data_IF_277002311439
#
_entry.id   IF_277002311439
#
_cell.length_a   1.000
_cell.length_b   1.000
_cell.length_c   1.000
_cell.angle_alpha   90.00
_cell.angle_beta   90.00
_cell.angle_gamma   90.00
#
_symmetry.space_group_name_H-M   'P 1'
#
loop_
_entity.id
_entity.type
_entity.pdbx_description
1 polymer ?
#
# COMPACT_ATOMS: atom_id res chain seq x y z
N UNK A 1 4.03 -10.80 13.47
CA UNK A 1 5.12 -11.04 12.23
C UNK A 1 6.58 -11.15 13.19
N UNK A 2 6.92 -12.67 13.13
CA UNK A 2 8.11 -12.97 13.81
C UNK A 2 9.39 -12.28 12.91
N UNK A 3 10.34 -12.34 13.21
CA UNK A 3 12.00 -12.19 12.83
C UNK A 3 11.83 -13.52 12.29
N UNK A 4 11.67 -14.62 12.55
CA UNK A 4 11.39 -16.09 11.71
C UNK A 4 12.44 -16.68 10.75
N UNK A 5 13.59 -16.46 10.86
CA UNK A 5 14.60 -16.82 10.04
C UNK A 5 14.76 -18.00 9.90
N UNK A 6 14.01 -19.33 10.08
CA UNK A 6 13.99 -20.43 10.11
C UNK A 6 15.09 -21.46 10.65
N UNK A 7 15.56 -20.38 10.91
CA UNK A 7 16.93 -21.06 12.19
C UNK A 7 16.32 -21.98 13.42
N UNK A 8 16.89 -23.13 13.45
CA UNK A 8 17.31 -24.34 14.19
C UNK A 8 16.85 -23.32 15.79
N UNK A 9 17.71 -22.89 16.12
CA UNK A 9 17.87 -22.20 17.03
C UNK A 9 17.40 -20.75 17.55
N UNK A 10 17.20 -20.11 16.73
CA UNK A 10 16.50 -18.56 16.63
C UNK A 10 14.92 -18.64 16.96
N UNK A 11 14.55 -19.87 15.67
CA UNK A 11 12.71 -19.77 16.18
C UNK A 11 12.47 -20.41 17.04
N UNK A 12 12.60 -21.48 18.08
CA UNK A 12 12.44 -21.30 19.60
C UNK A 12 12.60 -20.51 20.37
N UNK A 13 13.46 -19.60 20.19
CA UNK A 13 13.36 -18.78 20.85
C UNK A 13 12.80 -17.17 20.69
N UNK A 14 12.40 -17.16 20.02
CA UNK A 14 11.52 -16.00 19.19
C UNK A 14 9.95 -17.16 19.86
N UNK A 15 9.77 -17.92 19.44
CA UNK A 15 8.33 -18.45 19.73
C UNK A 15 8.08 -18.43 21.04
N UNK A 16 9.18 -19.02 22.03
CA UNK A 16 8.97 -19.12 23.64
C UNK A 16 8.96 -17.40 23.91
N UNK A 17 9.64 -16.09 23.45
CA UNK A 17 9.29 -15.36 23.86
C UNK A 17 8.09 -14.70 23.50
N UNK A 18 7.62 -14.64 22.62
CA UNK A 18 6.03 -14.47 21.89
C UNK A 18 5.31 -15.16 23.27
N UNK A 19 4.97 -16.47 23.22
CA UNK A 19 4.56 -17.43 24.27
C UNK A 19 4.49 -16.62 25.80
N UNK A 20 5.75 -16.15 26.05
CA UNK A 20 5.56 -15.75 27.41
C UNK A 20 4.70 -14.18 27.62
N UNK A 21 4.53 -13.40 26.76
CA UNK A 21 4.01 -12.57 27.02
C UNK A 21 2.28 -12.46 25.97
N UNK A 22 2.73 -13.22 25.29
CA UNK A 22 1.24 -13.52 24.65
C UNK A 22 0.50 -14.68 24.54
N UNK A 23 0.76 -16.00 25.03
CA UNK A 23 0.64 -16.83 25.33
C UNK A 23 -0.96 -17.20 25.82
N UNK A 24 -0.98 -16.90 26.52
CA UNK A 24 -2.93 -16.88 27.14
C UNK A 24 -4.10 -15.69 26.33
N UNK A 25 -3.69 -14.88 25.16
CA UNK A 25 -4.32 -13.98 24.92
C UNK A 25 -4.77 -15.08 23.43
N UNK A 26 -3.83 -15.90 22.97
CA UNK A 26 -4.15 -16.35 21.65
C UNK A 26 -3.66 -15.16 20.49
N UNK A 27 -2.38 -15.75 19.68
CA UNK A 27 -2.14 -14.65 18.63
C UNK A 27 -1.55 -15.79 17.82
N UNK A 28 -1.98 -14.94 16.34
CA UNK A 28 -1.62 -15.54 15.32
C UNK A 28 0.17 -15.16 14.89
N UNK A 29 1.15 -16.01 14.88
CA UNK A 29 2.68 -15.46 13.96
C UNK A 29 3.02 -16.21 12.54
N UNK A 30 3.65 -16.01 12.16
CA UNK A 30 4.33 -15.79 10.91
C UNK A 30 5.65 -14.68 10.79
N UNK A 31 6.03 -15.00 9.77
CA UNK A 31 7.11 -14.44 8.86
C UNK A 31 7.22 -14.38 7.29
N UNK A 32 6.89 -13.15 6.88
CA UNK A 32 7.36 -12.86 5.72
C UNK A 32 8.65 -13.82 4.83
N UNK A 33 9.86 -13.98 5.49
CA UNK A 33 10.38 -14.72 5.23
C UNK A 33 10.38 -16.14 4.29
N UNK A 34 9.06 -16.51 4.77
CA UNK A 34 8.41 -17.84 4.31
C UNK A 34 8.44 -17.83 2.48
N UNK A 35 7.86 -16.13 2.36
CA UNK A 35 7.56 -15.79 0.68
C UNK A 35 9.02 -15.35 0.21
N UNK A 36 9.72 -14.48 0.76
CA UNK A 36 10.81 -13.19 0.37
C UNK A 36 11.93 -13.36 0.52
N UNK A 37 12.07 -14.41 1.68
CA UNK A 37 13.16 -14.64 1.58
C UNK A 37 13.89 -13.79 2.74
N UNK A 38 15.17 -13.87 3.14
CA UNK A 38 15.43 -12.92 4.46
C UNK A 38 15.83 -11.39 3.60
N UNK A 39 15.64 -10.97 3.53
CA UNK A 39 16.19 -9.44 2.16
C UNK A 39 16.77 -8.81 3.39
N UNK A 40 17.74 -9.21 4.18
CA UNK A 40 18.68 -8.79 5.48
C UNK A 40 18.13 -7.16 5.95
N UNK A 41 18.61 -5.89 5.82
CA UNK A 41 18.75 -4.52 5.81
C UNK A 41 17.42 -4.31 5.72
N UNK A 42 16.64 -4.92 4.93
CA UNK A 42 15.21 -4.38 4.23
C UNK A 42 14.16 -5.68 5.17
N UNK A 43 14.31 -6.49 5.88
CA UNK A 43 13.44 -7.54 6.02
C UNK A 43 12.42 -6.30 7.36
N UNK A 44 12.99 -6.00 8.48
CA UNK A 44 11.87 -5.08 9.19
C UNK A 44 10.73 -4.27 8.25
N UNK A 45 11.49 -3.66 7.03
CA UNK A 45 10.38 -2.82 6.02
C UNK A 45 9.05 -3.94 5.24
N UNK A 46 10.17 -5.07 4.92
CA UNK A 46 8.89 -5.88 3.91
C UNK A 46 8.07 -6.78 5.24
N UNK A 47 8.45 -7.09 6.64
CA UNK A 47 7.41 -7.11 7.41
C UNK A 47 6.47 -5.89 7.88
N UNK A 48 6.55 -4.93 7.89
CA UNK A 48 5.84 -3.57 8.18
C UNK A 48 4.68 -3.85 6.50
N UNK A 49 4.97 -4.02 5.68
CA UNK A 49 4.54 -3.70 4.06
C UNK A 49 3.42 -4.89 4.24
N UNK A 50 4.40 -6.15 4.10
CA UNK A 50 3.17 -7.76 4.52
C UNK A 50 1.83 -7.02 5.73
N UNK A 51 2.60 -6.35 6.83
CA UNK A 51 1.16 -6.21 7.88
C UNK A 51 -0.09 -4.84 7.73
N UNK A 52 0.71 -3.67 6.77
CA UNK A 52 0.05 -2.53 6.71
C UNK A 52 -1.09 -3.56 5.41
N UNK A 53 -0.63 -4.25 4.82
CA UNK A 53 -1.28 -4.96 3.47
C UNK A 53 -2.40 -6.01 4.46
N UNK A 54 -2.19 -6.69 5.08
CA UNK A 54 -2.83 -7.56 5.89
C UNK A 54 -3.84 -7.22 7.02
N UNK A 55 -3.52 -5.69 7.58
CA UNK A 55 -4.65 -4.64 8.01
C UNK A 55 -5.91 -4.03 7.01
N UNK A 56 -4.97 -3.75 5.94
CA UNK A 56 -6.15 -3.12 5.49
C UNK A 56 -7.15 -4.29 4.49
N UNK A 57 -6.72 -4.60 4.04
CA UNK A 57 -7.27 -6.02 3.23
C UNK A 57 -8.07 -7.33 4.49
N UNK A 58 -8.16 -6.82 6.23
CA UNK A 58 -8.29 -7.66 6.92
C UNK A 58 -8.40 -9.35 6.86
N UNK A 59 -7.11 -9.72 6.48
CA UNK A 59 -6.78 -11.08 5.99
C UNK A 59 -5.38 -11.29 6.67
N UNK A 60 -5.41 -12.17 7.36
CA UNK A 60 -3.53 -13.28 7.61
C UNK A 60 -3.01 -13.87 6.75
N UNK A 61 -2.40 -13.19 6.03
CA UNK A 61 -1.28 -14.11 4.82
C UNK A 61 -0.79 -15.58 5.15
N UNK A 62 -0.93 -16.66 4.56
CA UNK A 62 -0.39 -17.88 5.17
C UNK A 62 0.87 -17.52 5.08
N UNK A 63 1.70 -18.64 6.32
CA UNK A 63 2.71 -18.69 6.66
C UNK A 63 3.13 -20.07 5.77
N UNK A 64 4.57 -19.68 4.79
CA UNK A 64 4.47 -21.32 4.03
C UNK A 64 5.38 -21.92 5.09
N UNK A 65 5.81 -23.16 4.04
CA UNK A 65 6.41 -24.15 4.54
C UNK A 65 5.97 -24.19 6.12
N UNK A 66 5.02 -24.24 6.73
CA UNK A 66 4.80 -24.51 7.66
C UNK A 66 4.19 -26.08 7.91
N UNK A 67 4.51 -27.19 8.46
CA UNK A 67 3.39 -28.17 8.34
C UNK A 67 3.43 -28.73 9.95
N UNK A 68 4.53 -29.06 10.95
CA UNK A 68 4.59 -29.30 12.46
C UNK A 68 5.39 -27.98 12.92
N UNK A 69 5.29 -28.20 14.19
CA UNK A 69 6.40 -26.86 15.39
C UNK A 69 7.70 -27.52 14.73
N UNK A 70 8.49 -26.69 14.99
CA UNK A 70 9.67 -26.76 14.92
C UNK A 70 10.51 -28.05 15.87
N UNK A 71 10.84 -28.83 15.47
CA UNK A 71 11.30 -30.14 16.66
C UNK A 71 12.92 -30.48 17.80
N UNK A 72 12.67 -28.44 17.41
CA UNK A 72 14.04 -28.56 18.37
C UNK A 72 13.72 -27.51 19.15
N UNK A 73 12.49 -27.50 19.64
CA UNK A 73 11.35 -26.62 20.82
C UNK A 73 11.59 -28.30 21.86
N UNK A 74 12.85 -27.92 22.73
CA UNK A 74 13.63 -28.49 23.98
C UNK A 74 12.34 -28.83 24.72
N UNK A 75 12.85 -29.76 25.76
CA UNK A 75 12.11 -29.62 27.48
C UNK A 75 12.56 -28.32 27.81
N UNK A 76 13.90 -27.61 27.85
CA UNK A 76 14.30 -26.29 28.36
C UNK A 76 13.69 -25.07 27.94
N UNK A 77 13.14 -25.56 26.60
CA UNK A 77 12.10 -24.01 25.80
C UNK A 77 11.32 -24.58 26.21
N UNK A 78 10.58 -24.82 26.87
CA UNK A 78 9.25 -25.28 27.42
C UNK A 78 8.31 -24.49 27.44
N UNK A 79 7.79 -23.80 26.52
CA UNK A 79 6.56 -23.35 25.86
C UNK A 79 5.82 -24.57 25.30
N UNK A 80 4.85 -25.79 25.70
CA UNK A 80 4.37 -26.63 24.83
C UNK A 80 3.09 -25.38 24.04
N UNK A 81 4.00 -25.79 22.55
CA UNK A 81 3.09 -25.01 21.54
C UNK A 81 1.52 -25.49 21.40
N UNK A 82 1.08 -26.60 22.60
CA UNK A 82 -0.63 -26.96 23.07
C UNK A 82 -0.66 -26.32 23.81
N UNK A 83 0.10 -25.24 24.67
CA UNK A 83 -0.24 -24.79 26.10
C UNK A 83 0.10 -23.20 25.53
N UNK A 84 0.38 -22.77 24.87
CA UNK A 84 0.16 -21.63 24.34
C UNK A 84 -0.70 -21.37 23.18
N UNK A 85 -1.60 -20.16 23.24
CA UNK A 85 -2.49 -20.31 22.48
C UNK A 85 -2.07 -19.84 20.93
N UNK A 86 -0.79 -20.03 20.51
CA UNK A 86 -0.06 -19.57 19.10
C UNK A 86 -0.57 -20.56 18.38
N UNK A 87 -1.17 -19.42 17.34
CA UNK A 87 -1.27 -20.05 15.63
C UNK A 87 -0.55 -19.73 14.69
N UNK A 88 -1.02 -20.38 13.63
CA UNK A 88 0.20 -20.11 12.40
C UNK A 88 -0.71 -20.35 11.30
N UNK A 89 -1.22 -19.44 10.67
CA UNK A 89 -2.09 -19.91 9.29
C UNK A 89 -1.64 -20.18 8.27
N UNK A 90 -1.91 -21.05 8.03
CA UNK A 90 -1.07 -21.80 6.77
C UNK A 90 -2.35 -21.81 5.12
N UNK A 91 -2.93 -20.75 5.51
CA UNK A 91 -3.91 -20.63 4.64
C UNK A 91 -4.56 -18.66 4.81
N UNK A 92 -5.04 -18.16 3.82
CA UNK A 92 -5.34 -16.66 4.02
C UNK A 92 -6.57 -16.80 5.03
N UNK A 93 -6.34 -16.23 6.13
CA UNK A 93 -6.73 -16.46 7.47
C UNK A 93 -8.15 -15.06 7.37
N UNK A 94 -9.60 -14.95 7.81
CA UNK A 94 -10.04 -14.14 7.84
C UNK A 94 -9.44 -12.70 9.21
N UNK A 95 -9.64 -11.80 9.45
CA UNK A 95 -9.16 -11.13 10.49
C UNK A 95 -10.12 -11.55 11.77
N UNK A 96 -9.89 -11.95 12.50
CA UNK A 96 -10.72 -11.93 13.63
C UNK A 96 -11.25 -10.76 14.20
N UNK A 97 -13.20 -10.79 14.06
CA UNK A 97 -13.45 -9.95 14.89
C UNK A 97 -13.82 -9.22 15.91
N UNK A 98 -13.51 -10.31 16.58
CA UNK A 98 -12.74 -9.86 18.29
C UNK A 98 -11.88 -9.19 18.71
N UNK A 99 -11.30 -9.13 17.80
CA UNK A 99 -9.75 -8.55 18.08
C UNK A 99 -9.43 -7.48 17.36
N UNK A 100 -8.51 -6.28 18.31
CA UNK A 100 -8.40 -5.02 17.30
C UNK A 100 -7.10 -5.38 15.90
N UNK A 101 -7.59 -4.42 15.00
CA UNK A 101 -6.65 -4.32 14.23
C UNK A 101 -5.40 -3.76 14.36
N UNK A 102 -4.63 -4.59 15.53
CA UNK A 102 -3.11 -4.40 15.67
C UNK A 102 -2.07 -5.63 15.73
N UNK A 103 -1.03 -5.36 15.23
CA UNK A 103 0.15 -6.34 15.33
C UNK A 103 1.39 -5.90 16.03
N UNK A 104 2.04 -7.36 16.25
CA UNK A 104 3.35 -6.89 16.46
C UNK A 104 4.42 -7.16 15.37
N UNK A 105 5.53 -6.82 15.34
CA UNK A 105 6.43 -6.69 14.39
C UNK A 105 7.96 -7.05 14.84
N UNK A 106 8.33 -8.32 14.84
CA UNK A 106 9.99 -8.59 15.29
C UNK A 106 11.36 -8.60 14.58
N UNK A 107 11.95 -7.84 14.60
CA UNK A 107 13.34 -7.17 13.70
C UNK A 107 14.94 -8.04 14.96
N UNK A 108 15.22 -8.73 14.70
CA UNK A 108 16.52 -9.10 15.70
C UNK A 108 17.88 -9.18 14.71
N UNK A 109 18.84 -8.27 15.01
CA UNK A 109 20.03 -8.11 14.34
C UNK A 109 21.32 -9.27 14.82
N UNK A 110 21.99 -9.86 13.74
CA UNK A 110 22.87 -10.42 14.20
C UNK A 110 24.00 -10.06 15.85
N UNK A 111 24.22 -9.01 15.03
CA UNK A 111 24.56 -8.27 16.24
C UNK A 111 24.56 -7.95 17.83
N UNK A 112 23.04 -8.00 17.92
CA UNK A 112 22.11 -8.45 18.96
C UNK A 112 21.69 -7.14 19.34
N UNK A 113 20.93 -6.21 18.35
CA UNK A 113 20.38 -5.04 18.15
C UNK A 113 18.87 -5.47 17.64
N UNK A 114 18.12 -5.36 19.03
CA UNK A 114 16.64 -5.88 18.41
C UNK A 114 15.84 -4.67 18.45
N UNK A 115 14.46 -4.95 17.42
CA UNK A 115 13.86 -3.96 17.45
C UNK A 115 12.39 -4.40 17.76
N UNK A 116 10.91 -3.90 17.92
CA UNK A 116 9.93 -4.43 17.67
C UNK A 116 8.93 -2.90 17.68
N UNK A 117 7.63 -2.95 17.17
CA UNK A 117 7.27 -2.34 16.24
C UNK A 117 5.55 -2.68 16.58
N UNK A 118 4.66 -1.94 17.11
CA UNK A 118 3.54 -2.41 16.91
C UNK A 118 2.84 -1.29 15.70
N UNK A 119 1.99 -1.91 15.17
CA UNK A 119 1.11 -1.35 14.33
C UNK A 119 -0.57 -1.46 14.24
N UNK A 120 -1.09 -0.19 14.69
CA UNK A 120 -2.64 -0.72 14.19
C UNK A 120 -3.24 0.15 13.20
N UNK A 121 -4.44 -0.49 12.54
CA UNK A 121 -4.84 -0.09 11.59
C UNK A 121 -5.82 1.29 11.90
N UNK A 122 -5.53 2.26 10.61
CA UNK A 122 -5.64 3.70 10.78
C UNK A 122 -7.36 3.72 11.44
N UNK A 123 -8.26 2.85 11.10
CA UNK A 123 -9.55 2.78 11.77
C UNK A 123 -9.83 2.73 13.33
N UNK A 124 -8.76 1.89 13.71
CA UNK A 124 -8.62 2.21 15.06
C UNK A 124 -7.91 3.02 15.52
N UNK A 125 -7.69 3.88 15.14
CA UNK A 125 -7.15 5.75 15.57
C UNK A 125 -8.47 6.84 15.06
N UNK A 126 -9.60 6.45 14.15
CA UNK A 126 -10.89 7.06 14.21
C UNK A 126 -10.87 7.65 12.88
N UNK A 127 -9.51 6.65 11.92
CA UNK A 127 -9.66 6.81 10.46
C UNK A 127 -11.09 6.48 9.66
N UNK A 128 -11.77 7.23 8.90
CA UNK A 128 -13.28 6.06 8.04
C UNK A 128 -12.25 5.05 7.31
N UNK A 129 -13.06 4.14 7.67
CA UNK A 129 -12.67 3.38 6.59
C UNK A 129 -13.36 3.17 5.45
N UNK A 130 -14.65 3.74 5.08
CA UNK A 130 -16.01 3.94 4.30
C UNK A 130 -15.62 5.11 3.52
N UNK A 131 -14.46 5.27 2.76
CA UNK A 131 -14.05 6.43 1.92
C UNK A 131 -14.78 5.92 0.68
N UNK A 132 -15.44 4.98 0.34
CA UNK A 132 -15.85 4.59 -0.86
C UNK A 132 -17.59 4.70 -0.67
N UNK A 133 -18.22 5.48 0.47
CA UNK A 133 -19.46 6.02 0.78
C UNK A 133 -19.54 7.49 0.46
N UNK A 134 -18.88 7.70 -0.36
CA UNK A 134 -18.94 9.37 -0.78
C UNK A 134 -20.19 8.97 -2.03
N UNK A 135 -21.18 9.80 -2.13
CA UNK A 135 -22.56 9.85 -3.02
C UNK A 135 -21.81 9.92 -4.12
N UNK A 136 -21.87 9.46 -5.61
CA UNK A 136 -21.25 8.96 -6.64
C UNK A 136 -21.35 10.47 -7.35
N UNK A 137 -20.57 11.81 -7.50
CA UNK A 137 -20.98 12.81 -7.82
C UNK A 137 -20.86 13.02 -9.27
N UNK A 138 -21.89 13.94 -9.50
CA UNK A 138 -22.73 13.61 -10.65
C UNK A 138 -22.05 13.76 -11.79
N UNK A 139 -22.06 12.34 -12.32
CA UNK A 139 -21.06 12.12 -13.38
C UNK A 139 -20.97 12.77 -15.09
N UNK A 140 -21.88 13.82 -14.92
CA UNK A 140 -22.14 14.67 -16.25
C UNK A 140 -21.31 15.81 -16.23
N UNK A 141 -20.57 16.02 -15.13
CA UNK A 141 -19.39 17.17 -15.30
C UNK A 141 -18.03 16.94 -16.35
N UNK A 142 -17.47 17.42 -17.11
CA UNK A 142 -16.33 17.01 -17.84
C UNK A 142 -14.93 17.52 -16.83
N UNK A 143 -14.18 15.91 -16.99
CA UNK A 143 -13.19 16.22 -15.74
C UNK A 143 -11.56 16.36 -16.72
N UNK A 144 -10.62 17.23 -16.17
CA UNK A 144 -10.12 17.45 -16.61
C UNK A 144 -8.87 16.37 -15.80
N UNK A 145 -8.12 15.73 -16.96
CA UNK A 145 -7.20 14.43 -16.13
C UNK A 145 -5.47 15.77 -17.02
N UNK A 146 -4.76 15.67 -15.98
CA UNK A 146 -3.21 16.39 -16.22
C UNK A 146 -2.48 15.31 -16.14
N UNK A 147 -1.14 15.44 -17.01
CA UNK A 147 -0.24 14.39 -17.10
C UNK A 147 1.41 14.73 -17.37
N UNK A 148 1.67 14.91 -16.80
CA UNK A 148 3.46 15.37 -16.48
C UNK A 148 4.75 14.12 -16.41
N UNK A 149 5.61 14.08 -17.34
CA UNK A 149 6.87 13.40 -17.05
C UNK A 149 8.63 14.05 -17.22
N UNK A 150 9.42 13.48 -17.15
CA UNK A 150 10.52 13.79 -17.65
C UNK A 150 11.29 13.51 -19.10
N UNK A 151 10.20 12.59 -19.28
CA UNK A 151 10.79 11.63 -20.76
C UNK A 151 9.20 11.51 -21.51
N UNK A 152 9.42 11.53 -22.78
CA UNK A 152 7.98 11.42 -23.64
C UNK A 152 7.88 9.90 -23.25
N UNK A 153 8.36 8.50 -23.20
CA UNK A 153 8.17 7.28 -23.06
C UNK A 153 7.02 7.16 -21.76
N UNK A 154 8.12 7.97 -20.86
CA UNK A 154 7.27 7.96 -19.35
C UNK A 154 5.99 8.46 -19.20
N UNK A 155 5.77 9.18 -20.42
CA UNK A 155 4.48 10.22 -20.21
C UNK A 155 3.54 9.05 -20.92
N UNK A 156 4.29 8.67 -21.90
CA UNK A 156 3.16 7.64 -22.44
C UNK A 156 2.96 6.22 -21.70
N UNK A 157 3.86 6.03 -21.24
CA UNK A 157 3.49 4.41 -20.26
C UNK A 157 2.28 4.55 -18.91
N UNK A 158 2.67 6.32 -18.78
CA UNK A 158 1.74 6.94 -17.63
C UNK A 158 0.36 7.16 -18.03
N UNK A 159 0.19 7.54 -18.99
CA UNK A 159 -1.31 7.53 -19.65
C UNK A 159 -1.45 6.35 -19.48
N UNK A 160 -1.08 5.19 -20.67
CA UNK A 160 -1.51 4.03 -20.50
C UNK A 160 -1.91 3.54 -19.09
N UNK A 161 -1.31 3.59 -18.50
CA UNK A 161 -1.50 2.73 -16.97
C UNK A 161 -2.98 3.63 -16.53
N UNK A 162 -3.24 4.76 -16.37
CA UNK A 162 -4.47 5.58 -15.72
C UNK A 162 -5.62 5.25 -16.71
N UNK A 163 -4.98 4.92 -18.04
CA UNK A 163 -6.08 4.51 -18.97
C UNK A 163 -6.82 2.83 -18.45
N UNK A 164 -6.16 2.01 -17.94
CA UNK A 164 -6.19 0.71 -17.42
C UNK A 164 -6.68 0.79 -16.16
N UNK A 165 -6.19 1.52 -15.35
CA UNK A 165 -6.87 1.99 -14.06
C UNK A 165 -8.10 2.40 -14.30
N UNK A 166 -8.85 3.20 -15.06
CA UNK A 166 -10.14 3.98 -15.11
C UNK A 166 -10.76 2.55 -15.83
N UNK A 167 -10.82 1.49 -16.31
CA UNK A 167 -11.16 0.91 -16.93
C UNK A 167 -11.82 -0.19 -15.66
N UNK A 168 -10.88 -0.01 -14.82
CA UNK A 168 -11.30 -1.16 -13.43
C UNK A 168 -12.10 -0.45 -12.52
N UNK A 169 -11.60 1.18 -12.30
CA UNK A 169 -12.48 1.80 -11.35
C UNK A 169 -12.87 2.85 -12.00
N UNK A 170 -14.06 3.25 -12.90
CA UNK A 170 -14.55 3.89 -13.90
C UNK A 170 -15.31 5.17 -13.00
N UNK A 171 -15.59 4.80 -11.25
CA UNK A 171 -15.92 5.66 -10.42
C UNK A 171 -15.05 6.29 -9.90
N UNK A 172 -13.48 6.23 -10.02
CA UNK A 172 -12.28 7.02 -9.36
C UNK A 172 -12.15 7.69 -10.18
N UNK A 173 -12.88 8.79 -11.48
CA UNK A 173 -12.23 9.52 -12.81
C UNK A 173 -11.47 10.98 -11.56
N UNK A 174 -12.73 11.30 -10.87
CA UNK A 174 -12.52 12.39 -10.46
C UNK A 174 -11.45 12.68 -9.28
N UNK A 175 -11.55 11.13 -8.48
CA UNK A 175 -10.62 11.28 -7.65
C UNK A 175 -8.69 11.31 -8.15
N UNK A 176 -8.89 10.37 -9.19
CA UNK A 176 -7.89 10.25 -10.10
C UNK A 176 -7.73 12.00 -10.69
N UNK A 177 -8.69 12.48 -11.21
CA UNK A 177 -7.82 13.50 -11.58
C UNK A 177 -7.53 14.49 -10.30
N UNK A 178 -7.96 14.91 -9.18
CA UNK A 178 -7.27 15.57 -8.33
C UNK A 178 -6.01 14.87 -8.17
N UNK A 179 -6.12 13.94 -7.93
CA UNK A 179 -4.77 13.08 -7.88
C UNK A 179 -3.54 13.53 -8.35
N UNK A 180 -3.92 13.38 -9.84
CA UNK A 180 -2.64 13.68 -11.14
C UNK A 180 -2.55 15.19 -10.84
N UNK A 181 -3.86 16.22 -10.80
CA UNK A 181 -3.85 17.64 -10.75
C UNK A 181 -2.70 18.52 -9.22
N UNK A 182 -2.92 17.63 -8.23
CA UNK A 182 -2.56 18.25 -6.67
C UNK A 182 -1.38 17.30 -6.13
N UNK A 183 -1.06 16.12 -6.73
CA UNK A 183 -0.03 15.09 -5.44
C UNK A 183 1.12 14.73 -6.69
N UNK A 184 1.25 15.31 -7.66
CA UNK A 184 1.92 15.03 -8.59
C UNK A 184 2.97 16.33 -9.38
N UNK A 185 3.87 16.37 -9.86
CA UNK A 185 4.82 17.13 -9.90
C UNK A 185 4.32 18.07 -11.57
N UNK A 186 3.80 19.12 -11.43
CA UNK A 186 3.33 19.77 -12.56
C UNK A 186 4.24 20.44 -13.40
N UNK A 187 5.60 20.28 -12.47
CA UNK A 187 6.66 21.04 -13.39
C UNK A 187 7.68 20.47 -14.53
N UNK A 188 7.71 19.16 -14.65
CA UNK A 188 8.11 18.61 -15.88
C UNK A 188 7.96 19.14 -17.11
N UNK A 189 9.25 18.45 -18.17
CA UNK A 189 9.23 18.77 -19.19
C UNK A 189 7.91 18.85 -20.33
N UNK A 190 7.60 17.62 -20.24
CA UNK A 190 6.73 16.58 -21.24
C UNK A 190 5.22 16.99 -20.18
N UNK A 191 3.91 17.64 -21.36
CA UNK A 191 2.98 17.22 -20.89
C UNK A 191 2.09 16.83 -21.20
N UNK A 192 0.75 16.42 -21.25
CA UNK A 192 -1.01 16.30 -21.53
C UNK A 192 -1.43 16.17 -21.11
N UNK A 193 -2.71 16.41 -21.37
CA UNK A 193 -3.87 16.54 -20.57
C UNK A 193 -5.01 15.71 -21.48
N UNK A 194 -6.11 15.50 -20.82
CA UNK A 194 -7.21 14.79 -21.14
C UNK A 194 -8.88 15.85 -20.46
N UNK A 195 -9.69 16.20 -21.46
CA UNK A 195 -10.53 16.10 -20.39
C UNK A 195 -12.15 15.57 -21.19
N UNK A 196 -12.12 14.84 -20.32
CA UNK A 196 -13.16 13.21 -20.28
C UNK A 196 -14.72 13.94 -19.33
N UNK A 197 -15.53 12.61 -20.11
CA UNK A 197 -16.52 12.09 -19.14
C UNK A 197 -16.42 11.29 -18.21
N UNK A 198 -15.27 10.44 -18.93
CA UNK A 198 -15.20 9.46 -18.90
C UNK A 198 -16.24 7.69 -19.29
N UNK A 199 -17.00 8.21 -20.37
CA UNK A 199 -17.34 7.72 -20.97
C UNK A 199 -17.01 6.97 -22.39
N UNK A 200 -16.32 8.10 -23.06
CA UNK A 200 -15.78 7.95 -24.58
C UNK A 200 -13.91 7.69 -24.28
N UNK A 201 -13.19 7.52 -25.29
CA UNK A 201 -12.11 7.05 -25.06
C UNK A 201 -11.09 8.92 -25.03
N UNK A 202 -10.33 8.46 -24.42
CA UNK A 202 -9.56 9.71 -23.75
C UNK A 202 -9.09 10.30 -24.97
N UNK A 203 -8.95 11.46 -25.30
CA UNK A 203 -8.68 12.06 -26.36
C UNK A 203 -7.48 13.15 -25.64
N UNK A 204 -6.30 12.41 -25.98
CA UNK A 204 -5.17 12.84 -24.95
C UNK A 204 -4.18 13.57 -25.85
N UNK A 205 -4.50 14.99 -25.13
CA UNK A 205 -2.87 16.00 -26.22
C UNK A 205 -1.85 16.34 -25.74
N UNK A 206 -1.08 16.16 -25.85
CA UNK A 206 0.22 16.27 -25.29
C UNK A 206 0.99 17.80 -25.68
N UNK A 207 1.51 18.21 -24.87
CA UNK A 207 2.40 19.38 -24.95
C UNK A 207 3.86 19.57 -24.76
N UNK A 208 4.82 20.05 -25.24
CA UNK A 208 6.28 19.55 -24.93
C UNK A 208 6.64 21.11 -24.56
N UNK A 209 7.05 21.35 -23.11
CA UNK A 209 7.97 22.39 -23.43
C UNK A 209 9.16 22.96 -23.80
N UNK A 210 9.50 23.71 -24.71
CA UNK A 210 10.44 23.95 -24.77
C UNK A 210 11.72 23.69 -24.18
N UNK A 211 13.02 23.09 -24.44
CA UNK A 211 14.08 22.68 -23.19
C UNK A 211 14.12 24.22 -23.18
N UNK A 212 14.42 24.71 -21.69
CA UNK A 212 14.84 25.71 -21.27
C UNK A 212 13.93 27.05 -21.04
N UNK A 213 12.62 26.85 -21.45
CA UNK A 213 11.78 27.69 -21.11
C UNK A 213 11.86 28.35 -19.78
N UNK A 214 11.74 29.54 -19.26
CA UNK A 214 12.19 30.29 -17.78
C UNK A 214 10.87 30.02 -16.92
N UNK A 215 10.82 29.22 -16.15
CA UNK A 215 9.82 28.80 -15.30
C UNK A 215 8.81 30.11 -14.47
N UNK A 216 8.37 30.90 -15.36
CA UNK A 216 7.66 31.90 -14.80
C UNK A 216 6.52 31.55 -15.52
N UNK A 217 5.51 32.13 -14.86
CA UNK A 217 4.17 31.58 -15.57
C UNK A 217 3.85 32.97 -16.53
N UNK A 218 3.40 32.14 -17.85
CA UNK A 218 3.23 32.97 -18.95
C UNK A 218 2.39 34.49 -18.49
N UNK A 219 2.74 35.54 -19.21
CA UNK A 219 2.05 36.59 -19.02
C UNK A 219 0.11 36.42 -19.70
N UNK A 220 -0.45 36.50 -18.86
CA UNK A 220 -1.95 36.12 -19.61
C UNK A 220 -2.47 37.19 -20.07
N UNK A 221 -3.03 37.73 -20.93
CA UNK A 221 -3.55 38.44 -21.21
C UNK A 221 -5.34 38.33 -21.76
N UNK A 222 -6.17 38.84 -21.40
CA UNK A 222 -7.62 38.39 -21.60
C UNK A 222 -8.61 39.37 -22.81
N UNK A 223 -8.84 39.20 -24.26
CA UNK A 223 -9.26 39.96 -24.57
C UNK A 223 -10.73 39.83 -24.84
N UNK A 224 -11.50 41.18 -24.92
CA UNK A 224 -13.33 41.09 -24.65
C UNK A 224 -13.68 41.54 -25.97
N UNK A 225 -14.34 40.46 -26.84
CA UNK A 225 -14.85 40.85 -28.37
C UNK A 225 -16.49 41.83 -27.95
N UNK A 226 -16.10 42.74 -29.04
CA UNK A 226 -17.70 43.49 -28.98
C UNK A 226 -18.71 42.43 -29.75
N UNK A 227 -19.59 43.46 -29.95
CA UNK A 227 -20.51 42.79 -31.02
C UNK A 227 -20.27 42.22 -31.99
N UNK A 228 -20.82 40.63 -32.63
CA UNK A 228 -20.36 40.05 -33.42
C UNK A 228 -19.76 38.63 -33.20
N UNK A 229 -19.92 38.45 -31.98
CA UNK A 229 -19.18 37.55 -31.58
C UNK A 229 -20.36 36.14 -30.58
N UNK A 230 -21.35 36.59 -30.76
CA UNK A 230 -22.94 35.86 -30.90
C UNK A 230 -22.70 34.75 -31.55
N UNK A 231 -23.63 33.90 -31.09
CA UNK A 231 -23.76 32.47 -32.00
C UNK A 231 -25.40 32.35 -31.70
#
# INVERSE_FOLDING_TARGET
EGHGTGTPVGDPIEVQAVANVFGEHGIYIGSVKTNLGHSEAASGLSSIVKMTLALENETIPPNLNFKNPNPHMTDDLKVPWESAKLKVATEPTKWPKDRDFVVGINSFGVGGSNAHVVLGSAASFGADRNRDSRPAADVSAPTLLVFSAKHPEALRKMIEKHQAYHLTHPDRLRDMSYSLAMKRDAFVSHRAFCVTDGLDDWAVKSATRAAGAPRQAAKVVMVFTDQGAQW
#
